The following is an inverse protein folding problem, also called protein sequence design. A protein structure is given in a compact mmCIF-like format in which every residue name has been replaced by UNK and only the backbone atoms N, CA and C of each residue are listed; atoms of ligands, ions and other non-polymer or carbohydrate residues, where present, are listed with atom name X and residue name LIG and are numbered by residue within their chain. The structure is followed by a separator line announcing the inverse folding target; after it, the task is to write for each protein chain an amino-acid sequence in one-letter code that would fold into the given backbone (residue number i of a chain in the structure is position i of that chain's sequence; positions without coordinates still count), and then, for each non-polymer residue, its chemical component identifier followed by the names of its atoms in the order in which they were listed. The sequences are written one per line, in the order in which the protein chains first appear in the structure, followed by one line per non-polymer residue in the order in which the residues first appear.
data_IF_282077375614
#
_entry.id   IF_282077375614
#
_cell.length_a   1.000
_cell.length_b   1.000
_cell.length_c   1.000
_cell.angle_alpha   90.00
_cell.angle_beta   90.00
_cell.angle_gamma   90.00
#
_symmetry.space_group_name_H-M   'P 1'
#
loop_
_entity.id
_entity.type
_entity.pdbx_description
1 polymer ?
#
# COMPACT_ATOMS: atom_id res chain seq x y z
N UNK A 1 -14.12 -10.41 -22.21
CA UNK A 1 -14.70 -10.06 -21.34
C UNK A 1 -14.86 -10.99 -20.21
N UNK A 2 -13.83 -10.26 -19.10
CA UNK A 2 -13.59 -10.44 -17.65
C UNK A 2 -14.96 -10.53 -17.28
N UNK A 3 -15.36 -11.39 -16.92
CA UNK A 3 -16.47 -11.83 -15.64
C UNK A 3 -16.54 -10.87 -14.81
N UNK A 4 -17.35 -9.81 -14.15
CA UNK A 4 -17.19 -9.25 -13.09
C UNK A 4 -17.69 -10.26 -11.42
N UNK A 5 -16.94 -11.02 -11.20
CA UNK A 5 -16.95 -11.93 -9.85
C UNK A 5 -18.17 -10.94 -8.81
N UNK A 6 -18.89 -11.46 -8.62
CA UNK A 6 -19.55 -10.84 -7.31
C UNK A 6 -18.89 -11.17 -6.11
N UNK A 7 -19.25 -9.77 -5.13
CA UNK A 7 -18.78 -9.17 -3.86
C UNK A 7 -19.01 -11.21 -2.88
N UNK A 8 -20.37 -11.90 -2.90
CA UNK A 8 -20.28 -12.91 -2.70
C UNK A 8 -19.25 -14.23 -3.01
N UNK A 9 -19.02 -14.35 -4.29
CA UNK A 9 -18.48 -15.37 -5.01
C UNK A 9 -17.20 -14.88 -4.35
N UNK A 10 -16.25 -14.09 -4.49
CA UNK A 10 -15.10 -13.48 -4.01
C UNK A 10 -15.13 -13.84 -2.35
N UNK A 11 -15.93 -13.38 -1.26
CA UNK A 11 -15.67 -14.10 -0.44
C UNK A 11 -15.98 -15.58 -0.16
N UNK A 12 -16.20 -16.35 -0.78
CA UNK A 12 -16.43 -18.03 -1.00
C UNK A 12 -14.99 -17.88 -1.49
N UNK A 13 -14.80 -17.65 -2.49
CA UNK A 13 -13.18 -18.03 -3.11
C UNK A 13 -12.06 -17.53 -2.01
N UNK A 14 -12.11 -16.50 -1.35
CA UNK A 14 -11.04 -15.93 -0.38
C UNK A 14 -11.11 -17.09 0.76
N UNK A 15 -12.24 -17.21 1.22
CA UNK A 15 -12.43 -18.48 2.60
C UNK A 15 -11.73 -19.64 2.33
N UNK A 16 -11.56 -20.18 1.05
CA UNK A 16 -10.71 -21.32 0.69
C UNK A 16 -9.24 -21.15 0.46
N UNK A 17 -8.49 -19.78 0.34
CA UNK A 17 -7.09 -19.99 0.30
C UNK A 17 -6.62 -20.26 1.06
N UNK A 18 -5.48 -20.27 1.29
CA UNK A 18 -4.39 -20.56 2.02
C UNK A 18 -3.42 -20.14 1.57
N UNK A 19 -2.22 -19.31 2.72
CA UNK A 19 -0.86 -18.71 2.53
C UNK A 19 0.05 -20.54 1.80
N UNK A 20 1.01 -20.05 0.94
CA UNK A 20 1.77 -21.42 0.28
C UNK A 20 1.21 -22.51 -0.21
N UNK A 21 -0.37 -22.19 -0.57
CA UNK A 21 -1.01 -23.15 -1.02
C UNK A 21 -0.73 -22.77 -2.59
N UNK A 22 0.36 -24.12 -3.11
CA UNK A 22 0.24 -24.73 -4.47
C UNK A 22 -0.85 -24.46 -5.39
N UNK A 23 -0.85 -23.96 -6.83
CA UNK A 23 -1.76 -23.82 -8.17
C UNK A 23 -0.59 -24.07 -9.11
N UNK A 24 -1.33 -24.40 -10.31
CA UNK A 24 -0.52 -24.60 -11.62
C UNK A 24 -1.30 -23.14 -12.01
N UNK A 25 -0.66 -22.59 -12.90
CA UNK A 25 -1.11 -21.27 -13.14
C UNK A 25 -0.29 -20.98 -14.82
N UNK A 26 -1.32 -20.38 -15.95
CA UNK A 26 -0.79 -19.82 -17.02
C UNK A 26 -0.66 -18.90 -16.85
N UNK A 27 0.31 -17.87 -17.73
CA UNK A 27 0.50 -16.50 -17.23
C UNK A 27 -0.35 -15.87 -18.96
N UNK A 28 -1.22 -15.20 -18.58
CA UNK A 28 -2.27 -14.93 -19.52
C UNK A 28 -1.94 -13.29 -20.40
N UNK A 29 -1.24 -12.72 -19.33
CA UNK A 29 -0.66 -11.00 -19.63
C UNK A 29 0.65 -10.58 -18.85
N UNK A 30 1.61 -9.93 -19.92
CA UNK A 30 2.63 -9.49 -18.97
C UNK A 30 2.41 -8.06 -19.29
N UNK A 31 1.69 -6.84 -18.08
CA UNK A 31 1.74 -5.50 -18.72
C UNK A 31 3.32 -5.12 -17.93
N UNK A 32 3.28 -4.03 -19.06
CA UNK A 32 4.53 -3.20 -18.31
C UNK A 32 5.54 -4.08 -18.13
N UNK A 33 6.30 -4.74 -19.17
CA UNK A 33 7.47 -5.37 -18.33
C UNK A 33 8.91 -4.33 -17.52
N UNK A 34 9.23 -5.42 -16.65
CA UNK A 34 9.46 -4.43 -15.27
C UNK A 34 9.30 -2.94 -14.13
N UNK A 35 7.53 -3.06 -14.88
CA UNK A 35 7.04 -1.84 -14.10
C UNK A 35 5.60 -2.32 -13.61
N UNK A 36 4.82 -3.08 -14.01
CA UNK A 36 3.55 -3.66 -13.46
C UNK A 36 3.94 -5.15 -12.70
N UNK A 37 4.12 -6.29 -13.41
CA UNK A 37 3.91 -7.79 -13.26
C UNK A 37 2.99 -8.43 -13.85
N UNK A 38 2.59 -9.80 -13.67
CA UNK A 38 2.00 -10.34 -14.50
C UNK A 38 0.80 -11.02 -14.20
N UNK A 39 -0.28 -11.43 -15.08
CA UNK A 39 -1.35 -11.70 -14.46
C UNK A 39 -1.38 -13.37 -14.97
N UNK A 40 -1.85 -14.53 -14.51
CA UNK A 40 -1.98 -15.87 -14.38
C UNK A 40 -3.39 -16.02 -14.26
N UNK A 41 -3.73 -16.99 -14.63
CA UNK A 41 -5.32 -18.04 -14.94
C UNK A 41 -4.46 -18.69 -13.89
N UNK A 42 -5.49 -19.40 -13.07
CA UNK A 42 -4.87 -20.21 -11.97
C UNK A 42 -6.25 -21.57 -11.96
N UNK A 43 -7.46 -21.51 -12.90
CA UNK A 43 -8.82 -21.95 -12.99
C UNK A 43 -9.50 -21.92 -12.09
N UNK A 44 -9.37 -20.10 -11.33
CA UNK A 44 -10.70 -19.60 -10.44
C UNK A 44 -11.48 -19.00 -10.78
N UNK A 45 -12.52 -18.44 -10.64
CA UNK A 45 -12.69 -17.32 -10.93
C UNK A 45 -12.57 -16.50 -11.30
N UNK A 46 -11.45 -15.68 -10.29
CA UNK A 46 -10.35 -14.43 -10.14
C UNK A 46 -9.38 -15.13 -10.45
N UNK A 47 -8.58 -14.15 -11.17
CA UNK A 47 -7.12 -14.37 -11.49
C UNK A 47 -6.04 -13.91 -10.62
N UNK A 48 -5.24 -14.75 -10.66
CA UNK A 48 -4.00 -14.18 -10.32
C UNK A 48 -3.25 -13.61 -10.83
N UNK A 49 -2.31 -12.60 -9.84
CA UNK A 49 -1.47 -11.55 -10.56
C UNK A 49 -0.20 -11.85 -9.46
N UNK A 50 0.53 -11.71 -10.15
CA UNK A 50 2.22 -11.36 -9.46
C UNK A 50 3.02 -10.59 -9.32
N UNK A 51 3.14 -9.61 -8.29
CA UNK A 51 3.80 -8.07 -8.19
C UNK A 51 5.29 -7.95 -9.10
N UNK A 52 5.56 -7.08 -9.46
CA UNK A 52 6.94 -6.84 -10.25
C UNK A 52 7.75 -7.06 -9.17
N UNK A 53 7.96 -6.33 -7.77
CA UNK A 53 8.61 -6.71 -6.61
C UNK A 53 8.86 -8.40 -6.32
N UNK A 54 8.29 -9.44 -6.84
CA UNK A 54 8.37 -10.37 -6.87
C UNK A 54 8.88 -11.46 -8.27
N UNK A 55 9.29 -10.46 -9.23
CA UNK A 55 10.00 -10.87 -10.27
C UNK A 55 11.38 -10.58 -10.30
N UNK A 56 12.10 -11.17 -10.93
CA UNK A 56 13.49 -10.81 -11.84
C UNK A 56 13.41 -9.30 -11.94
N UNK A 57 14.56 -8.38 -11.70
CA UNK A 57 14.55 -7.22 -12.07
C UNK A 57 15.32 -6.59 -13.68
N UNK A 58 15.26 -8.30 -14.20
CA UNK A 58 15.54 -7.83 -15.83
C UNK A 58 14.38 -8.93 -16.42
N UNK A 59 13.43 -7.78 -16.50
CA UNK A 59 12.38 -8.30 -17.89
C UNK A 59 12.25 -9.37 -18.43
N UNK A 60 13.26 -9.56 -19.38
CA UNK A 60 13.73 -10.59 -19.80
C UNK A 60 13.50 -11.96 -19.40
N UNK A 61 13.98 -12.07 -18.05
CA UNK A 61 13.91 -13.35 -17.29
C UNK A 61 12.38 -13.70 -16.81
N UNK A 62 11.33 -12.81 -16.47
CA UNK A 62 9.89 -13.23 -16.85
C UNK A 62 9.56 -13.83 -17.75
N UNK A 63 8.41 -15.04 -16.62
CA UNK A 63 7.75 -15.82 -17.72
C UNK A 63 6.79 -14.68 -18.99
N UNK A 64 6.96 -15.41 -20.21
CA UNK A 64 6.34 -15.07 -20.97
C UNK A 64 4.34 -15.62 -20.85
N UNK A 65 4.10 -15.09 -21.89
CA UNK A 65 2.68 -15.07 -21.92
C UNK A 65 2.45 -16.82 -22.52
N UNK A 66 1.94 -17.69 -22.07
CA UNK A 66 1.35 -19.05 -22.76
C UNK A 66 2.50 -19.81 -21.52
N UNK A 67 3.03 -19.35 -20.74
CA UNK A 67 4.47 -20.13 -19.83
C UNK A 67 2.99 -20.75 -18.61
N UNK A 68 3.09 -21.95 -18.89
CA UNK A 68 2.51 -22.79 -17.67
C UNK A 68 3.80 -23.58 -16.44
N UNK A 69 3.61 -22.65 -15.34
CA UNK A 69 4.23 -22.76 -13.90
C UNK A 69 3.47 -22.78 -12.67
N UNK A 70 4.44 -23.66 -11.68
CA UNK A 70 4.02 -23.25 -10.46
C UNK A 70 3.69 -22.12 -9.62
N UNK A 71 2.94 -21.72 -8.92
CA UNK A 71 2.77 -20.56 -7.94
C UNK A 71 2.15 -20.34 -6.51
N UNK A 72 2.77 -20.25 -5.54
CA UNK A 72 2.39 -20.12 -4.47
C UNK A 72 0.90 -18.93 -3.98
N UNK A 73 -0.08 -18.89 -3.37
CA UNK A 73 -0.65 -18.04 -2.40
C UNK A 73 0.09 -17.39 -1.91
N UNK A 74 -0.13 -15.99 -2.07
CA UNK A 74 0.71 -15.00 -1.15
C UNK A 74 0.08 -14.06 -0.59
N UNK A 75 -0.96 -14.12 -0.90
CA UNK A 75 -2.22 -13.31 -0.64
C UNK A 75 -3.42 -13.28 -1.57
N UNK A 76 -4.38 -12.31 -0.33
CA UNK A 76 -5.34 -12.33 -1.39
C UNK A 76 -6.02 -10.96 -0.72
N UNK A 77 -6.38 -9.68 -1.73
CA UNK A 77 -7.05 -8.59 -1.87
C UNK A 77 -8.69 -8.62 -0.80
N UNK A 78 -9.06 -7.45 -0.64
CA UNK A 78 -10.28 -6.94 0.04
C UNK A 78 -10.56 -7.17 -1.95
N UNK A 79 -10.25 -7.10 -2.51
CA UNK A 79 -10.87 -6.97 -3.87
C UNK A 79 -10.62 -7.86 -4.83
N UNK A 80 -11.39 -8.83 -5.79
CA UNK A 80 -11.11 -9.73 -6.26
C UNK A 80 -10.10 -9.90 -7.16
N UNK A 81 -8.99 -9.92 -5.98
CA UNK A 81 -7.64 -10.59 -6.87
C UNK A 81 -6.74 -11.42 -6.17
N UNK A 82 -5.74 -12.39 -6.25
CA UNK A 82 -5.30 -13.68 -6.30
C UNK A 82 -3.39 -13.10 -5.65
N UNK A 83 -2.80 -12.98 -4.96
CA UNK A 83 -1.65 -12.51 -4.99
C UNK A 83 -0.74 -13.41 -4.81
N UNK A 84 -0.03 -13.92 -6.16
CA UNK A 84 0.66 -15.40 -6.17
C UNK A 84 2.43 -14.59 -6.48
N UNK A 85 3.02 -15.61 -5.99
CA UNK A 85 4.65 -15.52 -5.88
C UNK A 85 4.78 -16.91 -6.75
N UNK A 86 5.82 -16.44 -7.57
CA UNK A 86 6.41 -18.10 -8.25
C UNK A 86 6.97 -19.10 -7.26
N UNK A 87 6.88 -20.50 -7.72
CA UNK A 87 7.84 -21.47 -6.98
C UNK A 87 8.78 -21.49 -7.60
N UNK A 88 9.26 -21.57 -9.27
CA UNK A 88 10.09 -21.71 -9.36
C UNK A 88 11.07 -20.55 -9.28
N UNK A 89 12.20 -20.54 -8.72
CA UNK A 89 13.46 -19.29 -8.73
C UNK A 89 13.68 -18.91 -9.69
N UNK A 90 13.93 -19.24 -11.15
CA UNK A 90 14.12 -18.60 -12.52
C UNK A 90 13.14 -16.69 -12.16
N UNK A 91 12.11 -17.26 -11.65
CA UNK A 91 10.85 -16.30 -11.98
C UNK A 91 10.88 -15.43 -10.87
N UNK A 92 11.81 -15.77 -9.72
CA UNK A 92 11.66 -14.91 -8.33
C UNK A 92 12.67 -14.41 -8.76
N UNK A 93 12.58 -13.18 -7.62
CA UNK A 93 13.99 -11.84 -7.38
C UNK A 93 15.00 -12.64 -6.83
N UNK A 94 16.17 -12.07 -7.19
CA UNK A 94 16.98 -12.57 -7.09
C UNK A 94 17.25 -12.35 -5.16
N UNK A 95 16.84 -11.23 -4.87
CA UNK A 95 17.12 -10.80 -3.01
C UNK A 95 15.70 -11.43 -2.30
N UNK A 96 14.92 -12.41 -3.11
CA UNK A 96 13.63 -12.63 -2.19
C UNK A 96 13.83 -13.13 -0.88
N UNK A 97 14.39 -14.05 -0.77
CA UNK A 97 15.04 -14.82 0.58
C UNK A 97 15.78 -14.02 1.37
N UNK A 98 16.66 -13.01 1.07
CA UNK A 98 16.59 -11.63 1.93
C UNK A 98 15.84 -10.89 2.64
N UNK A 99 15.26 -10.92 1.63
CA UNK A 99 13.96 -9.95 1.67
C UNK A 99 13.11 -10.98 2.93
N UNK A 100 12.22 -11.79 2.63
CA UNK A 100 11.88 -12.27 3.36
C UNK A 100 11.95 -12.76 4.68
N UNK A 101 13.29 -13.46 4.99
CA UNK A 101 13.81 -13.11 5.67
C UNK A 101 14.05 -11.80 7.20
N UNK A 102 13.94 -11.02 6.47
CA UNK A 102 14.26 -9.44 7.04
C UNK A 102 12.49 -9.10 7.36
N UNK A 103 11.55 -9.01 6.31
CA UNK A 103 10.15 -8.49 6.75
C UNK A 103 8.97 -9.42 6.69
N UNK A 104 9.67 -10.86 6.45
CA UNK A 104 8.48 -12.16 6.67
C UNK A 104 9.21 -13.23 7.07
N UNK A 105 9.81 -13.69 8.36
CA UNK A 105 10.78 -14.92 8.92
C UNK A 105 9.83 -15.59 9.22
N UNK A 106 8.36 -15.17 9.66
CA UNK A 106 7.71 -16.30 9.85
C UNK A 106 6.45 -16.34 9.32
N UNK A 107 6.46 -16.19 7.72
CA UNK A 107 5.32 -16.29 6.89
C UNK A 107 5.22 -17.81 6.95
N UNK A 108 3.19 -17.45 7.46
CA UNK A 108 2.45 -18.74 7.58
C UNK A 108 2.70 -19.50 6.36
N UNK A 109 2.64 -20.86 6.27
CA UNK A 109 1.98 -21.67 5.51
C UNK A 109 1.14 -22.64 5.96
N UNK A 110 0.03 -22.85 4.98
CA UNK A 110 -1.27 -23.29 5.05
C UNK A 110 -2.37 -22.45 5.87
N UNK A 111 -2.54 -21.66 6.54
CA UNK A 111 -3.05 -20.99 7.11
C UNK A 111 -4.09 -19.79 6.13
N UNK A 112 -5.31 -20.20 6.65
CA UNK A 112 -6.55 -19.29 5.98
C UNK A 112 -6.16 -17.78 5.66
N UNK A 113 -6.36 -17.61 4.66
CA UNK A 113 -6.05 -15.67 4.37
C UNK A 113 -7.00 -14.90 4.72
N UNK A 114 -6.63 -14.25 6.36
CA UNK A 114 -7.56 -13.62 7.04
C UNK A 114 -7.00 -12.62 7.42
N UNK A 115 -8.03 -11.36 8.05
CA UNK A 115 -7.31 -9.79 8.44
C UNK A 115 -6.60 -10.03 9.96
N UNK A 116 -7.38 -11.30 10.49
CA UNK A 116 -6.59 -11.28 11.75
C UNK A 116 -4.96 -11.96 12.11
N UNK A 117 -4.58 -12.47 10.63
CA UNK A 117 -3.04 -12.76 10.65
C UNK A 117 -2.70 -11.64 10.80
N UNK A 118 -3.36 -10.63 9.56
CA UNK A 118 -1.80 -9.18 8.97
C UNK A 118 -2.36 -8.28 10.46
N UNK A 119 -2.94 -8.51 11.29
CA UNK A 119 -3.34 -7.69 12.89
C UNK A 119 -2.12 -8.36 13.55
N UNK A 120 -2.28 -10.02 13.83
CA UNK A 120 -1.15 -10.26 14.32
C UNK A 120 0.10 -10.14 14.13
N UNK A 121 0.79 -10.09 12.80
CA UNK A 121 1.99 -10.14 11.98
C UNK A 121 2.08 -8.32 11.91
N UNK A 122 1.31 -7.75 12.04
CA UNK A 122 1.88 -6.01 12.55
C UNK A 122 2.10 -6.14 13.74
N UNK A 123 1.54 -6.84 14.74
CA UNK A 123 2.14 -6.90 16.36
C UNK A 123 3.28 -7.02 16.35
N UNK A 124 3.69 -8.36 16.00
CA UNK A 124 4.98 -8.79 15.49
C UNK A 124 6.08 -8.33 15.39
N UNK A 125 5.95 -7.47 14.25
CA UNK A 125 6.53 -6.40 13.66
C UNK A 125 6.75 -5.08 14.50
N UNK A 126 6.20 -4.50 14.85
CA UNK A 126 5.98 -3.81 15.87
C UNK A 126 6.77 -3.52 17.05
N UNK A 127 6.93 -4.79 17.40
CA UNK A 127 7.17 -5.42 18.68
C UNK A 127 9.38 -5.07 18.16
N UNK A 128 9.41 -5.21 17.17
CA UNK A 128 10.84 -5.16 16.75
C UNK A 128 11.43 -3.47 16.45
N UNK A 129 10.28 -2.60 16.82
CA UNK A 129 10.63 -1.51 16.93
C UNK A 129 11.05 -1.21 15.43
N UNK A 130 10.80 -1.43 13.64
CA UNK A 130 10.91 -1.25 13.03
C UNK A 130 10.23 0.17 12.41
N UNK A 131 8.95 0.39 12.75
CA UNK A 131 8.28 1.46 12.28
C UNK A 131 9.33 2.82 12.71
N UNK A 132 10.00 3.03 14.64
CA UNK A 132 10.45 4.14 14.76
C UNK A 132 11.71 3.89 14.35
N UNK A 133 12.07 3.28 14.17
CA UNK A 133 13.70 3.14 13.31
C UNK A 133 13.45 3.75 11.69
N UNK A 134 12.66 3.51 10.87
CA UNK A 134 12.64 3.59 9.84
C UNK A 134 12.20 4.94 9.73
N UNK A 135 11.02 5.63 10.41
CA UNK A 135 11.00 6.81 10.81
C UNK A 135 12.40 7.36 11.13
N UNK A 136 12.90 7.13 12.21
CA UNK A 136 14.82 7.75 12.45
C UNK A 136 15.43 7.77 11.31
N UNK A 137 15.81 6.77 10.32
CA UNK A 137 16.67 6.97 9.29
C UNK A 137 16.20 7.70 8.26
N UNK A 138 14.45 8.12 8.62
CA UNK A 138 14.40 9.15 7.38
C UNK A 138 14.87 10.95 8.08
N UNK A 139 15.01 11.13 9.54
CA UNK A 139 15.36 12.34 10.09
C UNK A 139 14.47 12.46 11.27
N UNK A 140 13.63 11.47 11.66
CA UNK A 140 12.37 11.78 12.75
C UNK A 140 13.01 11.70 14.09
N UNK A 141 12.59 12.27 15.16
CA UNK A 141 13.65 12.36 16.04
C UNK A 141 12.32 12.63 17.48
N UNK A 142 12.36 12.25 18.62
CA UNK A 142 11.15 12.66 19.66
C UNK A 142 11.31 14.07 19.60
N UNK A 143 10.36 15.17 19.96
CA UNK A 143 10.26 16.51 20.09
C UNK A 143 10.71 16.94 18.72
N UNK A 144 11.18 16.44 17.46
CA UNK A 144 11.53 17.41 16.14
C UNK A 144 10.20 18.40 15.85
N UNK A 145 10.42 19.98 15.70
CA UNK A 145 9.46 20.66 15.04
C UNK A 145 10.31 21.48 13.78
N UNK A 146 9.76 21.14 12.95
CA UNK A 146 9.56 22.08 11.69
C UNK A 146 8.86 23.27 11.69
N UNK A 147 8.97 24.68 11.01
CA UNK A 147 7.88 25.76 10.49
C UNK A 147 7.00 25.12 9.87
N UNK A 148 5.74 25.47 9.23
CA UNK A 148 4.80 24.89 8.91
C UNK A 148 4.66 26.38 7.69
N UNK A 149 4.68 27.50 8.43
CA UNK A 149 3.85 28.84 8.07
C UNK A 149 4.37 29.12 5.92
N UNK A 150 5.10 28.17 5.58
CA UNK A 150 5.57 28.59 4.19
C UNK A 150 4.10 27.63 3.36
N UNK A 151 4.20 25.90 3.77
CA UNK A 151 2.85 25.55 3.45
C UNK A 151 1.72 26.19 3.58
N UNK A 152 1.44 26.44 5.23
CA UNK A 152 0.23 27.05 5.09
C UNK A 152 -0.35 28.75 4.42
N UNK A 153 0.82 29.17 4.17
CA UNK A 153 0.53 30.29 2.80
C UNK A 153 0.85 29.66 1.59
N UNK A 154 1.22 28.81 1.27
CA UNK A 154 0.93 28.22 0.10
C UNK A 154 -0.48 27.68 -0.62
N UNK A 155 -0.81 26.53 0.49
CA UNK A 155 -1.85 26.09 0.26
C UNK A 155 -3.19 26.98 0.69
N UNK A 156 -3.27 27.84 1.46
CA UNK A 156 -4.44 28.75 1.89
C UNK A 156 -4.29 29.93 0.65
N UNK A 157 -3.65 29.85 -0.25
CA UNK A 157 -3.66 30.67 -1.32
C UNK A 157 -4.85 31.16 -2.01
N UNK A 158 -5.64 29.95 -2.65
CA UNK A 158 -6.55 29.64 -3.01
C UNK A 158 -7.88 29.80 -2.86
N UNK A 159 -7.89 29.45 -0.89
CA UNK A 159 -9.28 29.63 0.27
C UNK A 159 -10.15 28.43 -0.15
N UNK A 160 -9.63 27.79 -0.92
CA UNK A 160 -10.73 26.21 -0.67
C UNK A 160 -10.24 25.36 0.10
N UNK A 161 -8.87 25.20 1.03
CA UNK A 161 -8.73 24.65 1.93
C UNK A 161 -8.06 25.47 3.17
N UNK A 162 -8.05 25.45 4.25
CA UNK A 162 -7.43 25.43 5.58
C UNK A 162 -6.99 24.87 6.14
N UNK A 163 -5.56 24.84 7.25
CA UNK A 163 -5.00 24.05 7.42
C UNK A 163 -5.18 24.26 9.03
N UNK A 164 -6.11 23.21 9.69
CA UNK A 164 -6.44 23.26 11.03
C UNK A 164 -5.52 22.59 12.15
N UNK A 165 -5.63 23.02 12.83
CA UNK A 165 -4.85 22.23 14.20
C UNK A 165 -4.05 21.10 14.55
N UNK A 166 -5.08 20.23 13.95
CA UNK A 166 -4.52 18.86 13.98
C UNK A 166 -3.66 18.53 12.48
N UNK A 167 -3.38 19.41 11.64
CA UNK A 167 -2.54 19.15 10.20
C UNK A 167 -1.51 19.86 10.92
N UNK A 168 -1.55 21.06 11.76
CA UNK A 168 -0.68 22.02 11.73
C UNK A 168 0.46 21.12 13.02
N UNK A 169 -0.08 20.41 13.88
CA UNK A 169 0.81 19.41 14.97
C UNK A 169 1.44 18.31 14.81
N UNK A 170 1.09 17.48 13.38
CA UNK A 170 0.99 16.65 12.60
C UNK A 170 2.57 17.07 11.85
N UNK A 171 2.49 18.04 10.82
CA UNK A 171 3.13 18.81 9.98
C UNK A 171 4.49 19.77 10.84
N UNK A 172 3.80 19.76 12.05
CA UNK A 172 5.33 19.79 12.44
C UNK A 172 6.18 19.52 13.15
N UNK A 173 5.41 18.04 13.46
CA UNK A 173 6.48 16.96 13.96
C UNK A 173 7.29 15.84 12.43
N UNK A 174 6.00 15.78 11.39
CA UNK A 174 6.67 14.96 10.33
C UNK A 174 7.04 15.72 9.24
N UNK A 175 6.36 16.84 9.39
CA UNK A 175 6.86 17.84 8.05
C UNK A 175 8.18 17.46 7.24
N UNK A 176 8.07 17.29 6.08
CA UNK A 176 9.43 17.21 5.40
C UNK A 176 10.39 16.25 5.71
N UNK A 177 9.48 15.33 5.96
CA UNK A 177 10.15 13.62 6.15
C UNK A 177 10.22 13.08 4.77
N UNK A 178 10.80 12.21 3.85
CA UNK A 178 10.93 11.26 3.34
C UNK A 178 11.60 10.31 3.98
N UNK A 179 10.66 8.98 3.68
CA UNK A 179 11.13 7.59 3.95
C UNK A 179 10.74 7.20 2.98
N UNK A 180 12.34 6.42 2.30
CA UNK A 180 12.75 5.87 1.60
C UNK A 180 12.58 4.30 1.68
N UNK A 181 11.65 3.43 1.41
CA UNK A 181 11.21 2.26 1.24
C UNK A 181 10.80 1.84 0.31
N UNK A 182 10.90 0.29 0.43
CA UNK A 182 10.53 -0.38 -1.25
C UNK A 182 10.71 -1.53 -0.98
N UNK A 183 9.70 -2.37 -1.93
CA UNK A 183 9.94 -3.83 -1.62
C UNK A 183 8.02 -4.35 -1.32
N UNK A 184 8.08 -5.54 -0.81
CA UNK A 184 6.72 -6.27 -0.60
C UNK A 184 6.08 -6.01 0.85
N UNK A 185 5.11 -5.09 1.20
CA UNK A 185 4.81 -5.41 2.53
C UNK A 185 3.76 -6.36 2.81
N UNK A 186 3.32 -6.17 3.80
CA UNK A 186 2.26 -7.16 4.50
C UNK A 186 1.18 -7.83 3.53
N UNK A 187 0.43 -6.33 3.01
CA UNK A 187 -0.90 -6.92 2.00
C UNK A 187 -0.51 -6.04 1.01
N UNK A 188 0.05 -5.04 0.63
CA UNK A 188 0.41 -4.27 -0.77
C UNK A 188 2.15 -3.99 -0.52
N UNK A 189 2.61 -3.53 -1.80
CA UNK A 189 4.03 -2.94 -1.82
C UNK A 189 3.80 -1.97 -0.42
N UNK A 190 5.38 -1.90 0.18
CA UNK A 190 5.19 -0.90 0.40
C UNK A 190 6.10 0.01 -0.88
N UNK A 191 6.35 1.47 -0.47
CA UNK A 191 6.58 2.73 -1.49
C UNK A 191 6.67 3.80 -0.74
N UNK A 192 7.78 4.69 -1.19
CA UNK A 192 8.59 5.58 -0.44
C UNK A 192 6.99 6.56 -0.02
N UNK A 193 7.44 7.52 0.79
CA UNK A 193 6.47 8.56 1.10
C UNK A 193 6.85 9.34 1.71
N UNK A 194 6.66 10.74 1.58
CA UNK A 194 7.10 11.98 1.33
C UNK A 194 6.07 12.90 2.38
N UNK A 195 6.07 13.62 3.97
CA UNK A 195 5.05 14.14 4.35
C UNK A 195 5.63 15.83 3.87
N UNK A 196 5.42 16.17 2.61
CA UNK A 196 5.97 17.71 1.96
C UNK A 196 4.48 18.10 1.52
N UNK A 197 3.20 18.94 2.01
CA UNK A 197 2.38 19.50 1.22
C UNK A 197 2.58 20.16 0.84
N UNK A 198 3.61 20.66 0.48
CA UNK A 198 4.30 21.61 -0.95
C UNK A 198 4.08 21.35 -1.67
N UNK A 199 4.70 19.71 -1.82
CA UNK A 199 4.05 19.31 -3.32
C UNK A 199 2.76 18.86 -4.16
N UNK A 200 2.05 19.25 -3.14
CA UNK A 200 0.87 19.33 -3.59
C UNK A 200 0.19 20.85 -4.18
N UNK A 201 0.63 21.26 -4.48
CA UNK A 201 0.20 23.08 -4.57
C UNK A 201 -0.32 22.72 -6.07
N UNK A 202 -1.80 23.06 -6.23
CA UNK A 202 -2.21 22.62 -7.50
C UNK A 202 -3.09 21.48 -6.85
N UNK A 203 -3.31 20.76 -6.05
CA UNK A 203 -4.84 20.11 -5.82
C UNK A 203 -5.42 20.56 -4.96
N UNK A 204 -5.46 21.38 -4.75
CA UNK A 204 -6.52 22.02 -3.15
C UNK A 204 -8.24 21.82 -3.09
N UNK A 205 -8.08 21.62 -4.40
CA UNK A 205 -9.92 21.55 -5.71
C UNK A 205 -9.91 20.41 -5.01
N UNK A 206 -9.17 19.26 -5.10
CA UNK A 206 -9.32 17.80 -5.00
C UNK A 206 -9.54 17.43 -3.39
N UNK A 207 -8.90 18.18 -2.61
CA UNK A 207 -8.87 17.72 -1.39
C UNK A 207 -10.37 18.76 -0.79
N UNK A 208 -10.70 19.73 -1.43
CA UNK A 208 -12.06 20.56 -0.95
C UNK A 208 -13.12 19.56 -1.19
N UNK A 209 -12.97 19.25 -2.33
CA UNK A 209 -14.06 18.02 -2.90
C UNK A 209 -14.30 17.22 -1.99
N UNK A 210 -13.41 16.51 -1.57
CA UNK A 210 -13.58 15.19 -0.88
C UNK A 210 -13.84 15.90 0.76
N UNK A 211 -13.24 16.61 0.85
CA UNK A 211 -13.93 17.08 2.25
C UNK A 211 -14.97 17.23 2.80
N UNK A 212 -15.85 17.81 1.48
CA UNK A 212 -17.40 18.16 1.48
C UNK A 212 -18.11 16.72 0.85
N UNK A 213 -17.50 15.76 0.64
CA UNK A 213 -17.59 14.27 -0.14
C UNK A 213 -18.00 13.78 1.02
N UNK A 214 -17.29 13.53 2.33
CA UNK A 214 -17.04 12.56 3.16
C UNK A 214 -17.31 13.82 4.72
N UNK A 215 -17.51 14.93 4.80
CA UNK A 215 -17.82 16.24 5.75
C UNK A 215 -17.05 15.67 6.54
N UNK A 216 -15.83 16.30 5.95
CA UNK A 216 -14.42 16.17 7.11
C UNK A 216 -13.71 17.09 6.31
N UNK A 217 -13.12 18.10 7.19
CA UNK A 217 -11.89 18.79 6.76
C UNK A 217 -10.49 18.18 6.53
N UNK A 218 -10.21 17.23 5.45
CA UNK A 218 -9.33 16.94 5.16
C UNK A 218 -8.14 17.87 4.54
N UNK A 219 -7.00 18.10 5.22
CA UNK A 219 -5.79 19.03 4.64
C UNK A 219 -4.55 18.02 3.95
N UNK A 220 -4.00 18.05 3.21
CA UNK A 220 -3.14 17.53 2.44
C UNK A 220 -1.94 17.82 3.05
N UNK A 221 -0.94 16.40 3.67
CA UNK A 221 0.12 16.26 4.26
C UNK A 221 1.38 15.76 3.33
N UNK A 222 1.27 15.23 2.00
CA UNK A 222 2.03 14.76 1.60
C UNK A 222 1.88 13.80 0.49
N UNK A 223 2.82 12.74 -0.06
CA UNK A 223 2.39 11.62 -1.01
C UNK A 223 3.09 10.46 -1.00
N UNK A 224 2.75 9.70 -1.76
CA UNK A 224 2.73 8.12 -1.95
C UNK A 224 3.35 7.81 -3.47
N UNK A 225 4.57 6.93 -3.25
CA UNK A 225 4.47 6.37 -4.69
C UNK A 225 4.87 7.36 -5.73
N UNK A 226 5.95 8.12 -5.64
CA UNK A 226 6.28 8.91 -6.50
C UNK A 226 5.35 10.22 -7.05
N UNK A 227 4.15 10.62 -5.82
CA UNK A 227 3.63 11.32 -6.52
C UNK A 227 2.44 10.65 -6.89
N UNK A 228 2.03 9.33 -6.89
CA UNK A 228 1.12 8.50 -7.72
C UNK A 228 -0.12 8.76 -6.57
N UNK A 229 -0.20 8.69 -5.15
CA UNK A 229 -1.25 8.87 -4.50
C UNK A 229 -0.75 10.25 -3.96
N UNK A 230 -1.60 11.01 -3.13
CA UNK A 230 -1.45 11.94 -1.94
C UNK A 230 -2.02 11.26 -0.62
N UNK A 231 -1.23 11.74 0.14
CA UNK A 231 -1.82 12.07 1.78
C UNK A 231 -2.35 12.92 2.20
N UNK A 232 -3.33 12.88 3.09
CA UNK A 232 -4.60 13.95 3.55
C UNK A 232 -5.01 13.30 5.14
N UNK A 233 -4.76 14.68 6.31
CA UNK A 233 -5.56 14.72 7.40
C UNK A 233 -6.41 15.23 7.78
N UNK A 234 -7.45 14.30 8.51
CA UNK A 234 -9.01 15.28 8.39
C UNK A 234 -8.32 15.78 10.14
N UNK A 235 -9.60 16.60 11.05
CA UNK A 235 -9.21 17.25 12.28
C UNK A 235 -9.62 15.81 13.45
N UNK A 236 -9.80 14.97 13.12
CA UNK A 236 -9.63 13.80 14.12
C UNK A 236 -8.36 13.05 14.45
N UNK A 237 -7.90 13.89 13.24
CA UNK A 237 -6.20 13.06 13.05
C UNK A 237 -6.03 11.30 11.90
N UNK A 238 -7.26 11.01 11.39
CA UNK A 238 -6.75 10.14 10.77
C UNK A 238 -6.50 10.76 9.09
N UNK A 239 -5.72 9.34 8.88
CA UNK A 239 -5.08 9.50 7.54
C UNK A 239 -5.87 8.81 6.55
N UNK A 240 -5.44 10.02 5.38
CA UNK A 240 -6.14 8.97 4.00
C UNK A 240 -5.12 9.22 3.29
N UNK A 241 -5.64 8.16 2.25
CA UNK A 241 -5.12 7.95 0.77
C UNK A 241 -6.37 9.09 -0.35
N UNK A 242 -5.50 9.83 -1.24
CA UNK A 242 -6.24 10.76 -1.52
C UNK A 242 -6.00 10.60 -3.39
N UNK A 243 -7.18 10.38 -4.16
CA UNK A 243 -6.71 9.89 -5.22
C UNK A 243 -8.44 10.14 -6.12
N UNK A 244 -8.40 10.11 -7.26
CA UNK A 244 -9.69 10.04 -7.74
C UNK A 244 -11.11 8.83 -6.75
N UNK A 245 -9.99 8.15 -6.10
CA UNK A 245 -11.03 7.63 -4.91
C UNK A 245 -10.01 8.03 -3.72
N UNK A 246 -10.90 7.99 -2.42
CA UNK A 246 -10.81 8.15 -1.07
C UNK A 246 -10.31 6.75 -0.28
N UNK A 247 -9.14 6.00 0.48
CA UNK A 247 -9.14 5.24 0.97
C UNK A 247 -8.55 5.70 2.63
N UNK A 248 -9.03 4.90 3.77
CA UNK A 248 -8.50 5.54 5.29
C UNK A 248 -7.26 4.29 5.60
N UNK A 249 -6.33 5.01 6.07
CA UNK A 249 -5.08 4.23 6.72
C UNK A 249 -5.69 4.03 8.10
N UNK A 250 -6.51 5.14 8.81
CA UNK A 250 -6.77 5.53 10.18
C UNK A 250 -5.89 6.47 10.96
N UNK A 251 -6.14 6.31 12.21
CA UNK A 251 -4.90 7.29 12.68
C UNK A 251 -3.67 7.69 12.92
N UNK A 252 -3.15 8.71 12.96
CA UNK A 252 -1.96 8.77 13.02
C UNK A 252 -0.81 7.92 13.16
N UNK A 253 -1.09 6.93 14.36
CA UNK A 253 0.01 6.41 14.69
C UNK A 253 -0.14 4.48 14.13
N UNK A 254 -1.36 4.44 13.94
CA UNK A 254 -1.67 2.87 12.65
C UNK A 254 -1.51 3.06 11.18
N UNK A 255 -1.28 4.56 10.74
CA UNK A 255 -0.95 5.01 9.66
C UNK A 255 0.42 5.15 9.25
N UNK A 256 0.95 6.08 9.88
CA UNK A 256 2.18 5.53 10.07
C UNK A 256 2.98 4.21 9.46
N UNK A 257 2.37 3.20 10.64
CA UNK A 257 2.47 1.74 10.40
C UNK A 257 2.29 1.29 9.27
N UNK A 258 0.98 1.26 8.89
CA UNK A 258 0.64 0.68 8.10
C UNK A 258 1.96 0.98 6.55
N UNK A 259 2.18 2.59 6.23
CA UNK A 259 2.74 3.27 5.13
C UNK A 259 4.32 2.34 5.29
N UNK A 260 5.07 2.35 6.84
CA UNK A 260 6.10 1.83 6.84
C UNK A 260 5.88 -0.11 6.46
N UNK A 261 4.95 -0.47 6.96
CA UNK A 261 5.49 -2.30 6.34
C UNK A 261 3.99 -2.40 5.38
N UNK A 262 3.54 -1.66 4.89
CA UNK A 262 2.78 -2.23 3.65
C UNK A 262 1.66 -2.75 3.76
N UNK A 263 0.80 -2.34 4.77
CA UNK A 263 -0.94 -2.25 4.96
C UNK A 263 -1.30 -1.42 4.47
N UNK A 264 -2.57 -2.16 3.39
CA UNK A 264 -3.41 -1.72 2.35
C UNK A 264 -4.47 -0.13 3.16
N UNK A 265 -4.94 0.56 2.84
CA UNK A 265 -5.51 1.30 3.61
C UNK A 265 -7.20 0.72 3.08
N UNK A 266 -7.89 1.00 3.83
CA UNK A 266 -9.06 0.46 4.09
C UNK A 266 -10.24 1.66 2.87
N UNK A 267 -10.63 0.82 1.69
CA UNK A 267 -11.55 2.04 1.11
C UNK A 267 -12.78 2.54 2.16
N UNK A 268 -12.91 3.73 1.81
CA UNK A 268 -14.26 4.42 2.35
C UNK A 268 -15.53 3.90 1.45
N UNK A 269 -16.69 3.21 2.15
CA UNK A 269 -17.50 2.94 2.24
C UNK A 269 -18.53 4.05 1.36
N UNK A 270 -18.36 5.43 0.63
CA UNK A 270 -19.02 6.12 0.07
C UNK A 270 -19.03 6.02 -1.40
N UNK A 271 -18.55 5.23 -1.89
CA UNK A 271 -18.43 4.95 -3.43
C UNK A 271 -19.25 3.89 -4.23
N UNK A 272 -20.29 3.69 -4.02
CA UNK A 272 -21.38 2.79 -4.87
C UNK A 272 -21.88 3.80 -6.03
#
# INVERSE_FOLDING_TARGET
MRNVVSVEEWIRVRRGLRFGQRCSGTVTAVQNPGATGIFVDIGLPVGGFVDVLLLPREAERWPVEGTVTEFEVWWADERPQIRLKPVDRRFLSEDFDQWQAQWRPDWPENVPVEQAWVDARATVLRETGIVDRTLREAGWRPGRRVPVQRWRAQLEATGLIRMHDTAERFLTEFGGLHVWISGPGITCARTDFAFDPGALAGEEDRFADWSETLGRDIFPIGELDEGRFFLGIDEDSEIYLVETWVARFGPVQDALEKLVLGIAPQPTEDHS
#
